data_IF_727611041307
#
_entry.id   IF_727611041307
#
_cell.length_a   1.000
_cell.length_b   1.000
_cell.length_c   1.000
_cell.angle_alpha   90.00
_cell.angle_beta   90.00
_cell.angle_gamma   90.00
#
_symmetry.space_group_name_H-M   'P 1'
#
loop_
_entity.id
_entity.type
_entity.pdbx_description
1 polymer ?
#
# COMPACT_ATOMS: atom_id res chain seq x y z
N UNK A 1 -8.35 16.63 24.25
CA UNK A 1 -8.98 15.64 24.92
C UNK A 1 -9.76 15.07 23.80
N UNK A 2 -9.58 13.57 23.66
CA UNK A 2 -10.48 12.91 22.48
C UNK A 2 -11.43 12.81 23.23
N UNK A 3 -12.63 13.15 22.51
CA UNK A 3 -14.07 12.60 23.59
C UNK A 3 -14.10 11.44 23.46
N UNK A 4 -14.15 10.61 23.03
CA UNK A 4 -14.67 9.20 23.21
C UNK A 4 -13.61 7.76 22.53
N UNK A 5 -13.88 7.07 23.30
CA UNK A 5 -12.71 5.72 22.76
C UNK A 5 -12.80 5.19 21.63
N UNK A 6 -12.15 4.53 20.91
CA UNK A 6 -12.34 4.08 19.23
C UNK A 6 -12.97 2.77 18.91
N UNK A 7 -14.21 3.37 18.24
CA UNK A 7 -14.46 1.49 18.35
C UNK A 7 -14.09 0.44 17.69
N UNK A 8 -14.60 -0.41 18.50
CA UNK A 8 -14.30 -2.14 17.98
C UNK A 8 -15.03 -2.34 16.81
N UNK A 9 -14.80 -3.25 15.81
CA UNK A 9 -15.02 -4.15 14.71
C UNK A 9 -15.08 -5.08 15.09
N UNK A 10 -15.74 -5.87 14.34
CA UNK A 10 -16.42 -7.18 14.43
C UNK A 10 -16.35 -8.00 13.03
N UNK A 11 -16.82 -6.75 11.81
CA UNK A 11 -17.02 -7.19 10.55
C UNK A 11 -18.18 -7.62 10.32
N UNK A 12 -19.23 -7.48 11.17
CA UNK A 12 -20.40 -8.03 11.27
C UNK A 12 -21.53 -7.57 10.42
N UNK A 13 -22.51 -8.50 9.50
CA UNK A 13 -23.36 -7.47 8.78
C UNK A 13 -24.17 -6.45 9.39
N UNK A 14 -23.96 -5.36 8.55
CA UNK A 14 -24.10 -4.14 9.36
C UNK A 14 -23.45 -3.35 9.74
N UNK A 15 -21.99 -3.66 9.92
CA UNK A 15 -20.73 -2.54 10.55
C UNK A 15 -19.74 -2.70 8.66
N UNK A 16 -20.20 -1.11 8.87
CA UNK A 16 -19.19 -0.29 7.45
C UNK A 16 -17.38 -0.44 7.88
N UNK A 17 -16.86 -1.07 7.22
CA UNK A 17 -15.44 -0.93 7.28
C UNK A 17 -14.70 0.21 6.56
N UNK A 18 -15.46 1.28 6.09
CA UNK A 18 -14.85 2.28 5.21
C UNK A 18 -15.67 3.50 6.46
N UNK A 19 -16.63 3.22 6.78
CA UNK A 19 -16.82 4.29 7.72
C UNK A 19 -16.48 3.84 9.63
N UNK A 20 -15.83 2.86 9.56
CA UNK A 20 -15.22 2.50 10.94
C UNK A 20 -13.60 2.85 10.63
N UNK A 21 -12.89 2.51 9.46
CA UNK A 21 -11.32 3.31 9.37
C UNK A 21 -11.32 4.65 9.53
N UNK A 22 -12.18 5.44 8.69
CA UNK A 22 -12.64 6.84 8.75
C UNK A 22 -13.00 7.54 10.62
N UNK A 23 -13.22 6.51 11.08
CA UNK A 23 -14.44 7.09 12.81
C UNK A 23 -12.26 6.65 13.52
N UNK A 24 -11.96 5.76 12.89
CA UNK A 24 -10.64 5.28 13.26
C UNK A 24 -9.38 6.63 13.50
N UNK A 25 -9.69 7.19 12.41
CA UNK A 25 -8.24 8.02 11.70
C UNK A 25 -8.38 9.51 12.31
N UNK A 26 -9.75 9.57 12.47
CA UNK A 26 -10.56 10.64 13.40
C UNK A 26 -9.58 10.85 14.66
N UNK A 27 -9.80 9.97 15.07
CA UNK A 27 -9.78 9.36 16.70
C UNK A 27 -8.54 9.93 16.80
N UNK A 28 -7.48 9.30 15.90
CA UNK A 28 -6.17 9.11 16.45
C UNK A 28 -5.51 10.48 16.06
N UNK A 29 -6.27 11.47 14.82
CA UNK A 29 -6.26 12.75 15.01
C UNK A 29 -6.21 13.55 16.09
N UNK A 30 -7.13 13.38 16.59
CA UNK A 30 -7.93 13.69 18.10
C UNK A 30 -6.73 13.58 18.97
N UNK A 31 -6.26 12.50 19.02
CA UNK A 31 -5.43 11.98 20.28
C UNK A 31 -4.17 12.62 19.61
N UNK A 32 -3.75 13.29 18.75
CA UNK A 32 -2.80 13.94 18.24
C UNK A 32 -1.37 12.40 18.02
N UNK A 33 -2.14 11.64 17.24
CA UNK A 33 -1.16 10.60 16.84
C UNK A 33 -1.06 10.72 15.28
N UNK A 34 -0.21 11.44 15.19
CA UNK A 34 0.24 11.90 14.09
C UNK A 34 1.03 10.68 13.00
N UNK A 35 0.95 9.72 12.31
CA UNK A 35 1.69 8.72 11.70
C UNK A 35 2.80 9.11 10.94
N UNK A 36 2.66 10.23 10.08
CA UNK A 36 3.73 10.89 9.31
C UNK A 36 4.89 11.22 11.03
N UNK A 37 4.51 11.96 11.69
CA UNK A 37 5.71 12.37 12.55
C UNK A 37 6.62 11.33 13.27
N UNK A 38 6.75 10.11 13.39
CA UNK A 38 7.71 9.23 13.32
C UNK A 38 7.40 7.50 13.24
N UNK A 39 8.47 6.91 12.90
CA UNK A 39 7.69 5.09 13.41
C UNK A 39 7.69 4.89 14.52
N UNK A 40 7.46 5.12 15.68
CA UNK A 40 7.08 4.38 16.92
C UNK A 40 5.55 5.31 17.46
N UNK A 41 5.24 6.35 16.17
CA UNK A 41 3.42 6.49 16.17
C UNK A 41 3.32 5.69 15.59
N UNK A 42 3.87 5.50 14.61
CA UNK A 42 2.76 4.66 13.54
C UNK A 42 2.83 2.78 13.92
N UNK A 43 3.99 2.60 14.57
CA UNK A 43 3.70 1.45 15.58
C UNK A 43 2.80 1.22 17.11
N UNK A 44 2.81 2.25 17.67
CA UNK A 44 1.81 2.77 18.47
C UNK A 44 0.21 2.91 17.60
N UNK A 45 0.15 3.55 16.49
CA UNK A 45 -1.36 3.26 15.65
C UNK A 45 -1.81 1.89 15.30
N UNK A 46 -0.86 1.00 14.58
CA UNK A 46 -1.00 0.01 14.32
C UNK A 46 -1.31 -1.21 15.62
N UNK A 47 -0.66 -0.70 17.02
CA UNK A 47 -0.76 -1.59 17.59
C UNK A 47 -2.63 -1.20 18.47
N UNK A 48 -2.72 -0.17 18.30
CA UNK A 48 -4.03 0.30 18.65
C UNK A 48 -5.18 -0.46 17.89
N UNK A 49 -4.78 0.09 16.90
CA UNK A 49 -5.90 -1.16 15.35
C UNK A 49 -6.06 -2.47 15.59
N UNK A 50 -5.25 -3.04 16.08
CA UNK A 50 -5.24 -4.88 16.35
C UNK A 50 -6.12 -4.73 17.19
N UNK A 51 -5.87 -3.91 18.44
CA UNK A 51 -6.76 -4.16 19.78
C UNK A 51 -7.95 -4.04 19.54
N UNK A 52 -8.63 -3.00 18.16
CA UNK A 52 -10.03 -2.48 17.46
C UNK A 52 -10.84 -4.11 17.33
N UNK A 53 -10.20 -4.62 16.95
CA UNK A 53 -10.60 -5.79 16.16
C UNK A 53 -10.66 -6.94 16.96
N UNK A 54 -12.59 -7.55 16.46
CA UNK A 54 -12.60 -8.32 17.36
C UNK A 54 -13.26 -9.60 16.54
N UNK A 55 -13.51 -10.46 17.11
CA UNK A 55 -14.03 -11.95 16.36
C UNK A 55 -13.78 -11.87 15.15
N UNK A 56 -14.56 -12.19 13.83
CA UNK A 56 -14.25 -13.19 12.93
C UNK A 56 -13.21 -11.47 11.80
N UNK A 57 -13.63 -10.19 12.15
CA UNK A 57 -12.44 -9.29 11.40
C UNK A 57 -10.99 -9.56 12.01
N UNK A 58 -10.73 -9.94 13.52
CA UNK A 58 -9.23 -9.90 14.19
C UNK A 58 -8.89 -11.54 13.52
N UNK A 59 -9.71 -12.31 13.49
CA UNK A 59 -9.20 -13.99 12.85
C UNK A 59 -8.86 -13.51 11.35
N UNK A 60 -9.95 -13.33 10.52
CA UNK A 60 -9.40 -12.54 9.51
C UNK A 60 -7.99 -11.65 9.36
N UNK A 61 -7.97 -10.86 9.89
CA UNK A 61 -6.56 -10.19 10.10
C UNK A 61 -5.85 -10.39 10.18
N UNK A 62 -5.16 -11.50 11.00
CA UNK A 62 -4.33 -12.28 11.41
C UNK A 62 -3.98 -13.64 10.64
N UNK A 63 -4.92 -14.16 9.90
CA UNK A 63 -4.66 -15.02 8.92
C UNK A 63 -4.25 -14.19 7.47
N UNK A 64 -4.53 -13.48 7.50
CA UNK A 64 -4.65 -12.70 5.84
C UNK A 64 -3.67 -11.38 5.73
N UNK A 65 -3.35 -10.79 6.72
CA UNK A 65 -2.73 -9.52 6.79
C UNK A 65 -1.37 -9.13 7.77
N UNK A 66 -1.54 -10.12 8.89
CA UNK A 66 -0.56 -9.77 10.30
C UNK A 66 0.86 -10.64 9.51
N UNK A 67 1.85 -10.04 9.70
CA UNK A 67 3.23 -11.06 9.56
C UNK A 67 3.29 -11.32 8.12
N UNK A 68 2.45 -10.92 6.96
CA UNK A 68 2.27 -11.44 5.55
C UNK A 68 3.35 -10.22 5.12
N UNK A 69 3.95 -10.91 3.90
CA UNK A 69 4.82 -9.60 2.59
C UNK A 69 4.29 -9.15 1.97
N UNK A 70 4.35 -8.30 1.23
CA UNK A 70 3.38 -8.02 0.47
C UNK A 70 3.77 -8.06 -1.50
N UNK A 71 3.46 -8.35 -2.73
CA UNK A 71 3.43 -8.45 -3.85
C UNK A 71 2.67 -7.90 -4.19
N UNK A 72 3.36 -7.05 -5.26
CA UNK A 72 2.73 -6.11 -6.82
C UNK A 72 2.93 -7.27 -7.91
N UNK A 73 1.86 -7.83 -7.66
CA UNK A 73 1.10 -8.71 -8.83
C UNK A 73 1.38 -8.46 -10.34
N UNK A 74 1.18 -7.27 -10.66
CA UNK A 74 1.22 -6.26 -12.23
C UNK A 74 2.56 -5.48 -12.35
N UNK A 75 3.31 -5.42 -11.46
CA UNK A 75 4.63 -5.17 -11.83
C UNK A 75 5.49 -6.31 -10.84
N UNK A 76 5.93 -6.40 -12.03
CA UNK A 76 7.67 -7.46 -11.85
C UNK A 76 8.78 -7.13 -11.44
N UNK A 77 9.78 -8.15 -10.80
CA UNK A 77 10.78 -6.97 -10.27
C UNK A 77 12.44 -6.86 -11.18
N UNK A 78 12.24 -7.35 -12.61
CA UNK A 78 13.05 -7.01 -13.55
C UNK A 78 13.15 -5.49 -14.38
N UNK A 79 12.66 -4.72 -13.69
CA UNK A 79 12.08 -3.48 -14.01
C UNK A 79 13.44 -2.47 -13.89
N UNK A 80 14.63 -2.70 -13.81
CA UNK A 80 16.12 -1.93 -14.09
C UNK A 80 16.31 -1.11 -12.96
N UNK A 81 14.95 -1.10 -11.46
CA UNK A 81 14.96 -0.13 -10.91
C UNK A 81 15.39 -0.76 -9.21
N UNK A 82 15.80 -0.18 -8.46
CA UNK A 82 16.57 -0.79 -6.75
C UNK A 82 15.47 -0.95 -6.61
N UNK A 83 14.78 0.18 -6.13
CA UNK A 83 12.93 -0.72 -5.42
C UNK A 83 12.12 0.28 -5.74
N UNK A 84 11.02 0.34 -5.19
CA UNK A 84 9.97 0.76 -5.17
C UNK A 84 9.84 2.37 -5.20
N UNK A 85 10.40 2.91 -4.17
CA UNK A 85 10.42 4.42 -4.00
C UNK A 85 11.72 4.96 -6.00
N UNK A 86 12.33 3.99 -6.00
CA UNK A 86 13.43 4.43 -7.29
C UNK A 86 12.15 4.51 -8.33
N UNK A 87 11.17 3.35 -7.94
CA UNK A 87 10.39 2.99 -9.67
C UNK A 87 9.29 4.20 -9.34
N UNK A 88 8.71 4.93 -8.35
CA UNK A 88 7.66 5.46 -7.59
C UNK A 88 7.96 7.03 -8.31
N UNK A 89 9.55 7.45 -8.29
CA UNK A 89 10.25 8.45 -8.35
C UNK A 89 10.69 8.76 -10.26
N UNK A 90 10.18 7.24 -10.97
CA UNK A 90 10.60 7.43 -12.39
C UNK A 90 9.65 8.25 -13.58
N UNK A 91 10.32 9.24 -14.40
CA UNK A 91 9.50 10.19 -15.16
C UNK A 91 8.81 9.59 -16.20
N UNK A 92 8.13 10.29 -17.02
CA UNK A 92 7.33 9.28 -18.38
C UNK A 92 8.31 9.09 -19.29
N UNK A 93 9.51 9.37 -19.23
CA UNK A 93 10.49 8.90 -20.20
C UNK A 93 11.30 7.26 -19.35
N UNK A 94 10.98 7.74 -18.11
CA UNK A 94 11.85 6.08 -18.04
C UNK A 94 10.78 5.26 -17.83
N UNK A 95 9.80 5.33 -17.79
CA UNK A 95 8.34 4.41 -17.25
C UNK A 95 8.37 3.82 -18.84
N UNK A 96 8.33 4.94 -20.04
CA UNK A 96 8.32 4.05 -21.40
C UNK A 96 9.60 3.44 -21.74
N UNK A 97 11.04 3.29 -21.47
CA UNK A 97 11.91 2.76 -21.36
C UNK A 97 12.00 1.41 -19.94
N UNK A 98 11.34 1.40 -19.45
CA UNK A 98 10.92 0.10 -18.20
C UNK A 98 10.39 -0.97 -19.72
N UNK A 99 10.96 -2.26 -20.05
CA UNK A 99 10.30 -3.29 -20.70
C UNK A 99 9.08 -3.73 -20.40
N UNK A 100 8.11 -3.46 -21.66
CA UNK A 100 6.94 -3.48 -21.84
C UNK A 100 6.25 -4.58 -20.71
N UNK A 101 7.31 -6.38 -20.85
CA UNK A 101 6.47 -7.34 -20.32
C UNK A 101 6.80 -7.25 -18.92
N UNK A 102 7.57 -6.10 -18.19
CA UNK A 102 7.33 -6.00 -16.76
C UNK A 102 5.55 -5.28 -16.56
N UNK A 103 4.91 -5.39 -17.21
CA UNK A 103 4.00 -4.92 -16.32
C UNK A 103 2.64 -5.85 -17.13
N UNK A 104 1.44 -6.01 -16.51
CA UNK A 104 0.33 -6.88 -16.18
C UNK A 104 -0.87 -6.41 -15.84
N UNK A 105 -1.79 -7.22 -16.28
CA UNK A 105 -2.81 -6.24 -15.98
C UNK A 105 -3.29 -5.10 -16.43
N UNK A 106 -3.83 -4.30 -15.02
CA UNK A 106 -3.78 -2.68 -14.96
C UNK A 106 -2.25 -2.03 -15.39
N UNK A 107 -1.32 -2.41 -14.75
CA UNK A 107 -0.26 -2.02 -14.79
C UNK A 107 0.19 -1.80 -16.73
N UNK A 108 -0.28 -2.85 -17.29
CA UNK A 108 0.16 -3.30 -18.25
C UNK A 108 -0.39 -1.89 -19.40
N UNK A 109 -1.98 -2.09 -18.93
CA UNK A 109 -2.79 -0.86 -19.52
C UNK A 109 -2.82 0.08 -19.38
N UNK A 110 -2.03 0.75 -18.61
CA UNK A 110 -1.39 1.81 -18.29
C UNK A 110 -0.12 2.41 -18.57
N UNK A 111 0.71 1.37 -18.88
CA UNK A 111 2.16 1.38 -19.45
C UNK A 111 1.58 1.97 -20.98
N UNK A 112 1.06 1.11 -21.49
CA UNK A 112 0.53 0.96 -22.62
C UNK A 112 0.59 2.55 -23.67
N UNK A 113 -0.18 2.93 -22.39
CA UNK A 113 -1.08 4.57 -22.86
C UNK A 113 0.46 5.69 -22.22
N UNK A 114 1.78 5.22 -22.02
CA UNK A 114 2.59 6.50 -21.66
C UNK A 114 3.07 6.98 -22.82
N UNK A 115 3.52 6.51 -23.79
CA UNK A 115 3.92 7.09 -25.25
C UNK A 115 2.43 8.38 -25.45
N UNK A 116 1.74 8.32 -25.18
CA UNK A 116 0.30 9.25 -26.01
C UNK A 116 -0.11 10.43 -24.87
N UNK A 117 0.46 9.24 -23.53
CA UNK A 117 0.06 10.37 -21.98
C UNK A 117 1.16 10.78 -21.45
N UNK A 118 1.81 12.00 -21.41
CA UNK A 118 3.03 13.05 -20.82
C UNK A 118 2.92 12.65 -19.02
N UNK A 119 2.03 12.51 -18.79
CA UNK A 119 1.76 12.59 -17.25
C UNK A 119 1.66 11.75 -16.80
N UNK A 120 1.93 10.21 -17.55
CA UNK A 120 2.05 8.65 -16.90
C UNK A 120 3.55 9.05 -16.42
N UNK A 121 3.59 8.52 -14.82
CA UNK A 121 4.86 8.18 -14.11
C UNK A 121 4.60 7.34 -13.03
N UNK A 122 5.94 6.81 -12.21
CA UNK A 122 6.22 5.71 -11.43
C UNK A 122 5.06 6.18 -10.43
N UNK A 123 4.97 7.31 -9.88
CA UNK A 123 3.59 7.77 -9.01
C UNK A 123 2.11 7.25 -9.20
N UNK A 124 2.12 6.64 -10.71
CA UNK A 124 0.80 6.23 -10.91
C UNK A 124 0.66 4.72 -10.90
N UNK A 125 1.63 3.97 -10.43
CA UNK A 125 1.88 2.37 -10.35
C UNK A 125 2.47 2.84 -8.96
N UNK A 126 2.96 2.70 -8.55
CA UNK A 126 3.66 3.05 -6.83
C UNK A 126 2.92 4.38 -6.14
N UNK A 127 1.85 4.13 -5.58
CA UNK A 127 1.55 5.12 -4.82
C UNK A 127 2.85 5.98 -4.32
N UNK A 128 2.43 7.24 -3.89
CA UNK A 128 3.35 8.47 -3.15
C UNK A 128 3.13 7.48 -1.92
N UNK A 129 3.97 7.34 -0.60
CA UNK A 129 3.74 6.95 0.65
C UNK A 129 3.05 7.74 1.58
N UNK A 130 1.79 7.56 1.31
CA UNK A 130 0.79 8.62 1.89
C UNK A 130 0.17 8.08 3.01
N UNK A 131 -0.11 8.61 4.23
CA UNK A 131 -0.34 7.59 5.43
C UNK A 131 -1.57 6.87 5.46
N UNK A 132 -2.46 7.57 5.17
CA UNK A 132 -3.57 7.34 5.43
C UNK A 132 -4.24 6.30 3.62
N UNK A 133 -4.77 6.60 2.41
CA UNK A 133 -4.89 6.53 1.35
C UNK A 133 -3.43 6.17 0.24
N UNK A 134 -3.44 5.38 0.19
CA UNK A 134 -2.51 4.84 -1.17
C UNK A 134 -3.47 3.40 -1.57
N UNK A 135 -3.57 4.42 -3.24
CA UNK A 135 -4.22 2.86 -3.89
C UNK A 135 -3.54 1.87 -4.77
N UNK A 136 -3.06 1.30 -4.25
CA UNK A 136 -1.94 0.37 -4.92
C UNK A 136 -2.75 -0.87 -6.31
N UNK A 137 -3.95 -0.50 -6.53
CA UNK A 137 -5.04 -1.73 -7.17
C UNK A 137 -4.69 -1.45 -9.01
N UNK A 138 -3.59 -0.37 -9.22
CA UNK A 138 -2.78 -1.02 -10.42
C UNK A 138 -2.18 -1.90 -10.19
N UNK A 139 -1.40 -2.06 -9.41
CA UNK A 139 -0.18 -3.10 -9.34
C UNK A 139 -0.64 -4.50 -8.74
N UNK A 140 -2.15 -4.60 -8.27
CA UNK A 140 -2.88 -5.33 -7.20
C UNK A 140 -2.25 -5.37 -6.39
N UNK A 141 -1.67 -4.56 -5.43
CA UNK A 141 -1.16 -4.97 -4.27
C UNK A 141 -1.94 -6.23 -3.19
N UNK A 142 -0.76 -6.82 -2.97
CA UNK A 142 -1.65 -8.64 -2.14
C UNK A 142 -0.82 -8.76 -0.88
N UNK A 143 -1.57 -8.96 0.20
CA UNK A 143 -0.63 -9.86 1.09
C UNK A 143 0.20 -11.17 0.51
N UNK A 144 1.33 -11.62 0.72
CA UNK A 144 1.57 -12.78 0.46
C UNK A 144 2.79 -13.41 1.14
N UNK A 145 2.70 -14.71 1.06
CA UNK A 145 3.61 -15.67 2.24
C UNK A 145 5.46 -15.58 1.31
N UNK A 146 5.48 -15.31 0.28
CA UNK A 146 6.62 -15.64 -0.72
C UNK A 146 7.05 -14.42 -0.39
N UNK A 147 8.96 -14.62 -0.20
CA UNK A 147 9.90 -14.47 0.25
C UNK A 147 10.11 -12.80 -0.39
N UNK A 148 10.55 -11.69 -0.17
CA UNK A 148 10.78 -10.60 -0.26
C UNK A 148 12.21 -10.87 -1.54
N UNK A 149 11.67 -10.02 -2.82
CA UNK A 149 13.03 -9.94 -4.03
C UNK A 149 14.01 -9.02 -3.76
N UNK A 150 15.48 -9.99 -3.98
CA UNK A 150 16.32 -8.48 -3.23
C UNK A 150 16.22 -7.45 -4.43
N UNK A 151 16.76 -6.52 -3.93
CA UNK A 151 16.94 -5.02 -4.42
C UNK A 151 17.40 -5.36 -6.37
N UNK A 152 16.90 -4.80 -7.30
CA UNK A 152 16.98 -4.97 -8.64
C UNK A 152 18.57 -4.08 -9.46
N UNK A 153 19.09 -3.72 -8.21
CA UNK A 153 20.17 -2.61 -8.49
C UNK A 153 21.06 -3.78 -8.46
N UNK A 154 21.66 -4.72 -9.56
CA UNK A 154 22.54 -5.32 -9.98
C UNK A 154 22.24 -6.97 -10.32
N UNK A 155 21.37 -6.68 -11.50
CA UNK A 155 21.50 -8.14 -12.69
C UNK A 155 22.52 -7.37 -14.16
N UNK A 156 23.87 -6.85 -13.70
CA UNK A 156 24.00 -6.43 -15.24
C UNK A 156 24.56 -8.15 -15.70
N UNK A 157 23.87 -8.51 -16.45
CA UNK A 157 24.21 -9.47 -18.03
C UNK A 157 25.29 -8.79 -18.93
#
# INVERSE_FOLDING_TARGET
MAGYAPKKFRGASGEDPELWLQEFRQWCESAGLDPAANARTRVRIHGIFETLLEDDARDWYETHIKGKNWECVNLLDNTGVANLAAFNALNNAAIQAVAANQFRGGAGVLHGQAAAVNTITGANFIPDHTVWDEDWSIVEGRPTDIAVNNPNANNGG
#
